data_IF_004171943622
#
_entry.id   IF_004171943622
#
_cell.length_a   1.000
_cell.length_b   1.000
_cell.length_c   1.000
_cell.angle_alpha   90.00
_cell.angle_beta   90.00
_cell.angle_gamma   90.00
#
_symmetry.space_group_name_H-M   'P 1'
#
loop_
_entity.id
_entity.type
_entity.pdbx_description
1 polymer ?
#
# COMPACT_ATOMS: atom_id res chain seq x y z
N UNK A 1 -46.61 -33.37 -2.20
CA UNK A 1 -45.76 -32.42 -2.87
C UNK A 1 -45.35 -31.19 -2.00
N UNK A 2 -44.02 -31.67 -1.26
CA UNK A 2 -43.29 -30.95 -0.26
C UNK A 2 -41.99 -30.89 -0.38
N UNK A 3 -41.54 -31.77 -1.21
CA UNK A 3 -40.29 -32.57 -1.99
C UNK A 3 -39.26 -31.36 -2.89
N UNK A 4 -40.15 -30.58 -3.60
CA UNK A 4 -39.79 -29.55 -4.55
C UNK A 4 -39.09 -27.94 -3.95
N UNK A 5 -39.79 -27.67 -2.67
CA UNK A 5 -38.66 -26.50 -1.97
C UNK A 5 -37.62 -26.50 -1.31
N UNK A 6 -37.25 -27.63 -0.78
CA UNK A 6 -35.88 -27.77 -0.05
C UNK A 6 -34.98 -27.95 -1.14
N UNK A 7 -34.84 -28.58 -2.41
CA UNK A 7 -34.00 -28.09 -4.06
C UNK A 7 -33.91 -27.01 -3.97
N UNK A 8 -34.59 -25.54 -3.93
CA UNK A 8 -34.67 -24.47 -4.50
C UNK A 8 -33.81 -23.50 -3.55
N UNK A 9 -33.69 -23.93 -2.27
CA UNK A 9 -33.16 -23.27 -0.70
C UNK A 9 -31.55 -23.37 -0.81
N UNK A 10 -31.10 -24.68 -1.07
CA UNK A 10 -30.13 -25.12 -1.65
C UNK A 10 -28.94 -24.41 -2.69
N UNK A 11 -29.35 -23.83 -3.77
CA UNK A 11 -29.00 -22.96 -4.81
C UNK A 11 -28.51 -21.76 -4.87
N UNK A 12 -28.90 -21.12 -3.57
CA UNK A 12 -29.22 -19.61 -3.42
C UNK A 12 -28.28 -19.09 -2.55
N UNK A 13 -27.01 -19.88 -1.90
CA UNK A 13 -26.15 -19.40 -0.94
C UNK A 13 -24.78 -19.32 -1.88
N UNK A 14 -24.93 -18.38 -3.02
CA UNK A 14 -23.62 -17.78 -3.36
C UNK A 14 -22.80 -16.74 -2.21
N UNK A 15 -22.30 -17.51 -1.35
CA UNK A 15 -21.43 -16.59 -0.67
C UNK A 15 -20.48 -15.81 -1.37
N UNK A 16 -20.73 -14.35 -1.85
CA UNK A 16 -19.34 -13.55 -2.22
C UNK A 16 -18.49 -13.73 -1.88
N UNK A 17 -17.55 -14.25 -1.20
CA UNK A 17 -16.18 -14.35 -0.74
C UNK A 17 -15.26 -13.65 -1.51
N UNK A 18 -14.88 -12.42 -1.09
CA UNK A 18 -13.79 -11.64 -1.29
C UNK A 18 -12.35 -12.08 -1.13
N UNK A 19 -12.13 -12.73 -2.76
CA UNK A 19 -10.18 -13.20 -2.59
C UNK A 19 -9.80 -11.89 -2.87
N UNK A 20 -8.64 -12.08 -2.18
CA UNK A 20 -7.43 -10.80 -2.02
C UNK A 20 -6.42 -11.22 -2.84
N UNK A 21 -5.76 -10.92 -3.32
CA UNK A 21 -4.61 -11.25 -4.07
C UNK A 21 -3.76 -10.42 -3.93
N UNK A 22 -2.60 -10.38 -4.02
CA UNK A 22 -1.07 -9.68 -3.95
C UNK A 22 -1.24 -8.78 -5.23
N UNK A 23 -1.20 -7.86 -5.26
CA UNK A 23 -1.22 -6.85 -6.17
C UNK A 23 -0.12 -6.56 -6.32
N UNK A 24 0.84 -5.86 -5.68
CA UNK A 24 2.41 -5.02 -5.30
C UNK A 24 3.01 -5.93 -4.38
N UNK A 25 4.26 -5.62 -4.45
CA UNK A 25 5.40 -6.03 -3.12
C UNK A 25 6.14 -5.10 -2.88
N UNK A 26 6.25 -4.26 -2.17
CA UNK A 26 7.17 -3.10 -1.96
C UNK A 26 8.45 -3.33 -1.58
N UNK A 27 9.23 -3.79 -2.43
CA UNK A 27 10.49 -4.45 -1.71
C UNK A 27 11.20 -2.90 -1.17
N UNK A 28 12.40 -3.34 0.13
CA UNK A 28 13.21 -2.59 0.33
C UNK A 28 14.20 -1.35 -0.45
N UNK A 29 14.36 -2.63 -1.95
CA UNK A 29 15.66 -1.83 -2.55
C UNK A 29 14.82 -0.84 -3.76
N UNK A 30 13.81 -1.14 -4.08
CA UNK A 30 13.03 -0.14 -5.23
C UNK A 30 12.03 0.87 -4.33
N UNK A 31 11.68 0.55 -3.07
CA UNK A 31 10.97 1.65 -2.45
C UNK A 31 10.89 3.20 -2.85
N UNK A 32 11.43 3.50 -2.51
CA UNK A 32 12.17 5.01 -2.94
C UNK A 32 12.65 4.97 -4.58
N UNK A 33 12.56 4.25 -5.59
CA UNK A 33 12.60 4.33 -6.68
C UNK A 33 10.80 4.27 -7.29
N UNK A 34 9.82 3.85 -6.85
CA UNK A 34 8.57 3.54 -6.95
C UNK A 34 7.36 4.85 -6.30
N UNK A 35 8.57 5.71 -5.86
CA UNK A 35 7.24 6.84 -4.54
C UNK A 35 7.72 7.89 -4.76
N UNK A 36 6.57 8.80 -5.04
CA UNK A 36 6.77 10.77 -5.24
C UNK A 36 7.47 11.12 -4.20
N UNK A 37 8.36 11.62 -4.22
CA UNK A 37 8.44 12.66 -3.10
C UNK A 37 7.80 13.72 -3.37
N UNK A 38 7.07 14.31 -2.29
CA UNK A 38 6.27 15.41 -2.56
C UNK A 38 7.37 16.87 -2.26
N UNK A 39 7.37 18.09 -3.10
CA UNK A 39 8.35 18.67 -2.85
C UNK A 39 7.31 20.23 -2.61
N UNK A 40 7.55 21.51 -2.14
CA UNK A 40 7.03 22.38 -1.83
C UNK A 40 6.36 22.63 -0.43
N UNK A 41 5.86 24.05 0.02
CA UNK A 41 5.17 24.08 1.14
C UNK A 41 4.20 23.04 1.57
N UNK A 42 4.13 22.90 3.25
CA UNK A 42 2.96 21.82 3.16
C UNK A 42 1.89 22.19 3.34
N UNK A 43 0.74 21.79 2.72
CA UNK A 43 -0.40 22.04 2.57
C UNK A 43 -0.96 22.22 3.84
N UNK A 44 -1.05 21.33 4.80
CA UNK A 44 -1.37 21.55 5.88
C UNK A 44 -0.36 23.22 6.66
N UNK A 45 0.33 23.84 6.09
CA UNK A 45 1.08 24.68 6.55
C UNK A 45 1.85 24.71 8.44
N UNK A 46 2.25 23.59 7.95
CA UNK A 46 3.25 22.70 9.18
C UNK A 46 4.50 23.83 9.14
N UNK A 47 5.42 23.60 10.15
CA UNK A 47 7.00 23.81 10.29
C UNK A 47 7.29 22.48 9.77
N UNK A 48 7.54 22.37 8.09
CA UNK A 48 8.89 21.08 7.73
C UNK A 48 8.79 21.75 6.65
N UNK A 49 9.81 21.43 5.93
CA UNK A 49 10.34 21.30 4.48
C UNK A 49 10.52 19.68 4.16
N UNK A 50 9.98 20.29 3.00
CA UNK A 50 9.76 18.82 1.67
C UNK A 50 11.16 18.74 1.21
N UNK A 51 11.54 17.65 1.11
CA UNK A 51 13.06 17.59 0.32
C UNK A 51 12.86 16.57 -0.82
N UNK A 52 13.25 16.32 -2.55
CA UNK A 52 13.54 15.82 -3.06
C UNK A 52 14.05 14.74 -2.28
N UNK A 53 13.97 13.88 -3.55
CA UNK A 53 14.17 11.94 -3.42
C UNK A 53 16.08 12.31 -3.10
N UNK A 54 17.12 12.70 -3.94
CA UNK A 54 18.41 13.15 -4.29
C UNK A 54 18.89 14.18 -2.93
N UNK A 55 17.75 14.74 -2.36
CA UNK A 55 18.41 15.60 -1.40
C UNK A 55 18.29 15.07 0.14
N UNK A 56 17.49 13.86 0.39
CA UNK A 56 17.19 13.37 1.35
C UNK A 56 17.96 12.25 1.60
N UNK A 57 18.07 11.34 0.67
CA UNK A 57 19.43 10.78 0.17
C UNK A 57 20.38 11.36 0.63
N UNK A 58 20.79 12.62 0.09
CA UNK A 58 22.43 12.97 0.28
C UNK A 58 22.27 13.39 1.76
N UNK A 59 21.52 13.95 2.39
CA UNK A 59 21.24 14.00 3.69
C UNK A 59 21.24 13.12 5.29
N UNK A 60 21.39 11.70 3.93
CA UNK A 60 21.02 10.11 4.82
C UNK A 60 19.55 10.35 5.76
N UNK A 61 19.00 11.15 5.57
CA UNK A 61 17.85 11.09 5.83
C UNK A 61 16.68 9.81 5.21
N UNK A 62 17.00 9.25 4.93
CA UNK A 62 16.55 7.64 4.12
C UNK A 62 18.05 6.80 3.33
N UNK A 63 17.37 5.46 3.92
CA UNK A 63 18.28 4.91 3.57
C UNK A 63 17.65 3.42 3.55
N UNK A 64 18.48 1.96 2.96
CA UNK A 64 18.06 0.72 2.95
C UNK A 64 19.02 -0.16 3.24
N UNK A 65 18.92 -1.14 4.21
CA UNK A 65 20.12 -2.15 4.75
C UNK A 65 19.43 -2.99 5.10
N UNK A 66 19.54 -4.03 4.88
CA UNK A 66 19.45 -6.22 5.28
C UNK A 66 17.87 -5.83 4.89
N UNK A 67 17.36 -5.44 3.90
CA UNK A 67 16.03 -5.42 3.64
C UNK A 67 14.82 -4.91 4.49
N UNK A 68 15.78 -3.45 5.10
CA UNK A 68 15.10 -2.74 6.35
C UNK A 68 15.00 -1.12 5.40
N UNK A 69 13.93 -0.70 5.75
CA UNK A 69 13.80 0.63 4.99
C UNK A 69 14.04 2.23 6.24
N UNK A 70 14.91 2.89 6.51
CA UNK A 70 15.10 3.73 7.02
C UNK A 70 14.91 4.82 7.03
N UNK A 71 14.10 5.69 8.00
CA UNK A 71 14.12 7.13 7.79
C UNK A 71 14.47 7.97 9.08
N UNK A 72 14.78 9.20 9.02
CA UNK A 72 15.11 9.95 10.22
C UNK A 72 14.21 11.71 10.12
#
# INVERSE_FOLDING_TARGET
MHFSILFCVSRLLAVAQAVYRLVDTLDAQTFYDERIFLVGGDPSHGYVDYLDKATVQSKGLVSTADGVLYGS
#
